data_IF_272097886712
#
_entry.id   IF_272097886712
#
_cell.length_a   1.000
_cell.length_b   1.000
_cell.length_c   1.000
_cell.angle_alpha   90.00
_cell.angle_beta   90.00
_cell.angle_gamma   90.00
#
_symmetry.space_group_name_H-M   'P 1'
#
loop_
_entity.id
_entity.type
_entity.pdbx_description
1 polymer ?
#
# COMPACT_ATOMS: atom_id res chain seq x y z
N UNK A 1 60.83 23.64 39.19
CA UNK A 1 59.49 23.91 40.33
C UNK A 1 58.17 24.86 40.20
N UNK A 2 57.84 25.32 38.51
CA UNK A 2 56.74 26.18 37.84
C UNK A 2 56.50 25.63 36.87
N UNK A 3 56.31 24.52 36.35
CA UNK A 3 56.16 24.03 34.80
C UNK A 3 55.46 23.01 34.77
N UNK A 4 54.63 22.91 35.91
CA UNK A 4 54.08 21.25 35.71
C UNK A 4 52.60 21.97 36.46
N UNK A 5 51.93 23.49 35.75
CA UNK A 5 50.66 23.95 35.87
C UNK A 5 49.84 24.19 34.84
N UNK A 6 50.36 23.57 33.87
CA UNK A 6 49.54 24.27 32.42
C UNK A 6 49.46 22.62 31.75
N UNK A 7 48.89 21.67 32.59
CA UNK A 7 48.60 20.12 31.58
C UNK A 7 47.17 19.56 32.19
N UNK A 8 46.03 20.36 33.18
CA UNK A 8 45.11 20.50 33.82
C UNK A 8 43.80 21.13 33.31
N UNK A 9 43.67 22.23 32.31
CA UNK A 9 42.79 22.63 32.17
C UNK A 9 41.95 22.76 30.57
N UNK A 10 42.01 21.43 30.14
CA UNK A 10 40.56 21.28 29.65
C UNK A 10 39.95 20.14 29.90
N UNK A 11 39.08 20.14 31.19
CA UNK A 11 38.30 19.18 31.70
C UNK A 11 37.27 19.23 30.49
N UNK A 12 37.24 18.11 29.20
CA UNK A 12 36.46 17.52 28.82
C UNK A 12 36.13 16.21 29.58
N UNK A 13 35.67 16.47 30.70
CA UNK A 13 35.11 15.31 30.79
C UNK A 13 33.62 15.42 29.52
N UNK A 14 34.00 13.67 28.99
CA UNK A 14 33.85 13.96 27.43
C UNK A 14 32.01 13.21 27.50
N UNK A 15 31.74 14.31 28.43
CA UNK A 15 29.64 13.72 28.18
C UNK A 15 29.64 14.00 27.38
N UNK A 16 29.13 12.61 26.63
CA UNK A 16 28.72 12.44 24.85
C UNK A 16 26.68 12.65 24.88
N UNK A 17 25.92 12.22 26.07
CA UNK A 17 24.77 12.86 26.12
C UNK A 17 24.66 14.58 26.56
N UNK A 18 24.97 14.47 27.75
CA UNK A 18 25.16 15.72 28.31
C UNK A 18 22.96 15.89 28.71
N UNK A 19 22.77 17.51 28.34
CA UNK A 19 21.88 17.80 28.91
C UNK A 19 20.75 16.99 27.57
N UNK A 20 21.14 16.62 27.11
CA UNK A 20 20.31 15.30 26.23
C UNK A 20 20.03 14.08 26.94
N UNK A 21 20.24 13.56 27.96
CA UNK A 21 20.27 12.63 28.82
C UNK A 21 18.72 12.46 28.98
N UNK A 22 18.49 12.96 29.51
CA UNK A 22 16.88 13.68 30.04
C UNK A 22 15.90 12.73 28.85
N UNK A 23 16.00 13.46 27.94
CA UNK A 23 15.49 13.56 26.06
C UNK A 23 15.64 12.10 25.31
N UNK A 24 17.08 11.09 25.76
CA UNK A 24 17.00 10.03 25.48
C UNK A 24 15.95 9.27 26.52
N UNK A 25 16.23 9.45 27.75
CA UNK A 25 15.32 8.68 29.03
C UNK A 25 13.79 8.84 28.48
N UNK A 26 13.52 10.04 28.29
CA UNK A 26 11.76 10.45 27.83
C UNK A 26 11.72 9.25 26.47
N UNK A 27 12.56 9.21 25.38
CA UNK A 27 12.29 9.00 23.90
C UNK A 27 12.03 6.50 24.65
N UNK A 28 13.06 6.23 25.63
CA UNK A 28 13.27 5.49 25.99
C UNK A 28 11.58 5.20 26.64
N UNK A 29 11.60 6.16 27.37
CA UNK A 29 10.08 5.87 27.84
C UNK A 29 8.51 5.67 27.23
N UNK A 30 8.75 5.94 26.17
CA UNK A 30 7.91 6.49 25.23
C UNK A 30 7.49 5.49 24.19
N UNK A 31 8.89 4.63 24.23
CA UNK A 31 9.18 3.29 23.69
C UNK A 31 8.60 2.53 24.03
N UNK A 32 9.40 2.22 25.09
CA UNK A 32 8.57 1.01 26.26
C UNK A 32 6.87 1.08 26.64
N UNK A 33 6.25 1.93 26.73
CA UNK A 33 4.64 2.05 26.85
C UNK A 33 4.15 2.24 25.38
N UNK A 34 5.19 2.01 24.23
CA UNK A 34 4.60 1.76 22.99
C UNK A 34 4.30 0.13 22.74
N UNK A 35 5.17 -0.84 23.46
CA UNK A 35 5.91 -1.85 23.35
C UNK A 35 4.70 -2.75 24.78
N UNK A 36 4.17 -2.11 26.02
CA UNK A 36 3.55 -2.30 26.96
C UNK A 36 2.27 -1.51 27.07
N UNK A 37 0.77 -2.14 26.22
CA UNK A 37 -0.74 -1.86 26.15
C UNK A 37 -1.35 -2.82 27.19
N UNK A 38 -2.27 -2.73 27.79
CA UNK A 38 -2.72 -3.51 28.60
C UNK A 38 -3.31 -5.32 28.44
N UNK A 39 -3.15 -5.92 29.36
CA UNK A 39 -3.99 -7.49 29.64
C UNK A 39 -5.17 -7.57 28.55
N UNK A 40 -6.22 -6.76 28.27
CA UNK A 40 -7.14 -6.84 27.11
C UNK A 40 -6.97 -6.27 26.31
N UNK A 41 -6.10 -5.38 25.90
CA UNK A 41 -6.27 -4.50 24.66
C UNK A 41 -4.64 -4.07 23.96
N UNK A 42 -4.93 -4.18 22.77
CA UNK A 42 -3.54 -4.25 21.54
C UNK A 42 -3.02 -3.14 22.13
N UNK A 43 -1.50 -3.33 21.74
CA UNK A 43 -0.54 -1.98 22.18
C UNK A 43 -0.72 -0.79 21.84
N UNK A 44 -0.33 0.31 22.19
CA UNK A 44 -0.77 1.69 21.82
C UNK A 44 -0.84 2.10 20.31
N UNK A 45 0.17 1.35 20.04
CA UNK A 45 0.71 1.33 18.45
C UNK A 45 -0.73 1.33 17.83
N UNK A 46 -1.17 -0.34 17.81
CA UNK A 46 -2.27 -1.05 17.29
C UNK A 46 -3.19 -0.14 18.31
N UNK A 47 -3.77 0.65 18.81
CA UNK A 47 -5.10 1.22 18.98
C UNK A 47 -4.68 2.47 18.05
N UNK A 48 -4.10 3.51 18.44
CA UNK A 48 -3.96 4.41 17.32
C UNK A 48 -4.08 3.48 15.58
N UNK A 49 -3.43 2.81 15.69
CA UNK A 49 -3.80 2.55 13.89
C UNK A 49 -5.03 1.71 13.79
N UNK A 50 -5.88 1.00 14.67
CA UNK A 50 -7.42 1.06 14.62
C UNK A 50 -8.15 1.91 14.41
N UNK A 51 -8.15 3.08 14.85
CA UNK A 51 -8.58 4.30 14.72
C UNK A 51 -8.34 4.99 13.13
N UNK A 52 -7.06 4.95 12.42
CA UNK A 52 -6.77 5.29 11.07
C UNK A 52 -7.03 4.33 10.03
N UNK A 53 -7.60 2.99 10.50
CA UNK A 53 -7.90 1.95 9.48
C UNK A 53 -9.10 2.26 9.53
N UNK A 54 -10.12 2.23 10.49
CA UNK A 54 -11.48 2.53 10.64
C UNK A 54 -12.15 3.62 9.92
N UNK A 55 -10.76 4.64 9.79
CA UNK A 55 -11.30 5.73 8.91
C UNK A 55 -10.99 5.57 7.44
N UNK A 56 -10.23 4.96 7.22
CA UNK A 56 -10.47 4.60 6.12
C UNK A 56 -10.97 3.35 5.22
N UNK A 57 -11.53 2.32 5.90
CA UNK A 57 -12.64 1.24 5.85
C UNK A 57 -13.55 2.41 5.23
N UNK A 58 -13.72 3.35 6.13
CA UNK A 58 -15.35 4.30 6.04
C UNK A 58 -15.16 4.73 4.67
N UNK A 59 -13.57 5.74 4.26
CA UNK A 59 -13.75 6.13 3.18
C UNK A 59 -13.97 5.40 1.87
N UNK A 60 -13.30 3.73 1.87
CA UNK A 60 -13.63 3.09 0.96
C UNK A 60 -14.93 2.65 0.67
N UNK A 61 -15.80 1.97 1.43
CA UNK A 61 -16.97 2.20 1.38
C UNK A 61 -17.52 3.21 1.00
N UNK A 62 -17.69 4.22 1.13
CA UNK A 62 -18.40 5.21 0.29
C UNK A 62 -17.76 5.66 -0.53
N UNK A 63 -16.74 5.04 -1.66
CA UNK A 63 -16.14 4.87 -2.53
C UNK A 63 -17.00 4.55 -3.72
N UNK A 64 -17.37 3.22 -2.41
CA UNK A 64 -18.19 1.70 -3.26
C UNK A 64 -19.70 1.85 -3.25
N UNK A 65 -20.36 2.58 -2.82
CA UNK A 65 -22.02 3.94 -2.54
C UNK A 65 -21.88 4.82 -4.03
N UNK A 66 -20.66 5.20 -4.14
CA UNK A 66 -20.88 6.12 -5.52
C UNK A 66 -19.94 5.39 -6.77
N UNK A 67 -19.98 4.35 -6.74
CA UNK A 67 -19.62 3.21 -8.07
C UNK A 67 -20.80 2.38 -8.65
N UNK A 68 -22.27 2.89 -8.15
CA UNK A 68 -23.34 2.27 -7.97
C UNK A 68 -23.63 2.54 -9.84
N UNK A 69 -23.74 2.02 -10.74
CA UNK A 69 -24.35 2.15 -12.41
C UNK A 69 -25.68 3.31 -11.85
N UNK A 70 -25.95 4.39 -12.44
CA UNK A 70 -27.00 5.36 -13.01
C UNK A 70 -27.42 5.35 -14.47
N UNK A 71 -28.69 4.40 -14.00
CA UNK A 71 -29.11 3.67 -15.37
C UNK A 71 -30.04 5.50 -15.51
N UNK A 72 -30.27 5.56 -17.03
CA UNK A 72 -31.30 5.95 -17.67
C UNK A 72 -32.98 5.74 -17.33
N UNK A 73 -33.91 6.69 -16.93
CA UNK A 73 -34.86 6.79 -16.57
C UNK A 73 -35.97 5.87 -17.68
N UNK A 74 -35.36 5.47 -19.29
CA UNK A 74 -36.21 4.99 -19.83
C UNK A 74 -36.18 3.52 -19.54
N UNK A 75 -35.29 3.18 -18.72
CA UNK A 75 -35.29 1.35 -18.04
C UNK A 75 -36.74 1.05 -17.31
N UNK A 76 -37.28 2.30 -16.86
CA UNK A 76 -38.46 1.78 -16.31
C UNK A 76 -39.27 1.41 -17.22
N UNK A 77 -39.46 2.32 -18.57
CA UNK A 77 -40.36 1.68 -19.43
C UNK A 77 -40.09 0.61 -20.20
N UNK A 78 -38.95 -0.10 -20.75
CA UNK A 78 -38.36 -0.85 -20.84
C UNK A 78 -39.18 -2.65 -19.88
N UNK A 79 -38.05 -1.84 -18.93
CA UNK A 79 -39.03 -3.26 -18.00
C UNK A 79 -40.95 -3.21 -17.58
N UNK A 80 -41.42 -2.32 -17.73
CA UNK A 80 -43.23 -1.70 -17.92
C UNK A 80 -43.22 -2.58 -19.27
N UNK A 81 -42.73 -2.84 -20.23
CA UNK A 81 -42.67 -3.42 -21.77
C UNK A 81 -42.97 -4.96 -21.13
N UNK A 82 -41.58 -5.16 -20.58
CA UNK A 82 -41.49 -6.26 -20.68
C UNK A 82 -42.51 -7.41 -19.68
N UNK A 83 -42.74 -6.64 -18.44
CA UNK A 83 -44.15 -7.09 -17.52
C UNK A 83 -45.23 -6.83 -17.88
N UNK A 84 -45.67 -6.40 -19.09
CA UNK A 84 -47.00 -6.73 -19.70
C UNK A 84 -47.09 -7.03 -21.17
N UNK A 85 -46.18 -8.02 -21.34
CA UNK A 85 -45.93 -8.34 -22.85
C UNK A 85 -46.60 -9.89 -22.32
N UNK A 86 -47.50 -10.32 -23.11
CA UNK A 86 -48.04 -11.73 -23.18
C UNK A 86 -47.86 -12.87 -24.24
N UNK A 87 -46.98 -11.97 -25.45
CA UNK A 87 -46.35 -12.71 -26.32
C UNK A 87 -45.28 -12.78 -26.61
N UNK A 88 -44.38 -13.68 -27.28
CA UNK A 88 -43.06 -13.64 -27.17
C UNK A 88 -42.95 -12.74 -28.94
N UNK A 89 -42.48 -11.65 -29.35
CA UNK A 89 -42.39 -10.53 -30.22
C UNK A 89 -40.84 -10.45 -30.29
N UNK A 90 -40.62 -10.10 -31.69
CA UNK A 90 -38.98 -9.24 -31.90
C UNK A 90 -38.20 -8.49 -30.77
N UNK A 91 -39.60 -7.65 -30.76
CA UNK A 91 -39.44 -6.88 -29.76
C UNK A 91 -38.97 -7.00 -28.16
N UNK A 92 -39.78 -8.07 -27.69
CA UNK A 92 -40.08 -8.46 -26.34
C UNK A 92 -38.27 -9.61 -25.98
N UNK A 93 -37.88 -10.13 -27.54
CA UNK A 93 -36.62 -10.57 -27.37
C UNK A 93 -35.25 -9.43 -27.08
N UNK A 94 -35.58 -8.42 -28.20
CA UNK A 94 -34.47 -7.34 -27.90
C UNK A 94 -34.79 -6.35 -26.60
N UNK A 95 -35.54 -6.34 -26.13
CA UNK A 95 -35.95 -5.23 -25.17
C UNK A 95 -35.15 -6.41 -23.80
N UNK A 96 -35.38 -7.97 -23.70
CA UNK A 96 -34.85 -8.65 -22.74
C UNK A 96 -33.13 -8.89 -22.74
N UNK A 97 -32.91 -8.80 -24.18
CA UNK A 97 -31.32 -8.67 -24.66
C UNK A 97 -30.76 -7.25 -23.78
N UNK A 98 -31.31 -6.17 -24.04
CA UNK A 98 -30.79 -5.36 -23.10
C UNK A 98 -30.91 -4.87 -21.99
N UNK A 99 -31.74 -5.33 -21.08
CA UNK A 99 -32.02 -6.00 -19.47
C UNK A 99 -30.64 -6.76 -19.53
N UNK A 100 -30.17 -8.20 -19.83
CA UNK A 100 -29.54 -8.55 -20.12
C UNK A 100 -28.03 -7.91 -20.12
N UNK A 101 -27.99 -7.65 -21.12
CA UNK A 101 -26.68 -6.83 -21.15
C UNK A 101 -26.31 -5.59 -20.30
N UNK A 102 -27.13 -5.14 -19.86
CA UNK A 102 -27.10 -4.46 -18.37
C UNK A 102 -26.60 -4.80 -17.41
N UNK A 103 -27.22 -6.10 -17.09
CA UNK A 103 -27.64 -6.63 -15.42
C UNK A 103 -25.61 -7.48 -15.78
N UNK A 104 -26.03 -7.70 -16.85
CA UNK A 104 -24.16 -8.74 -16.68
C UNK A 104 -22.97 -7.21 -16.99
N UNK A 105 -23.24 -6.49 -17.57
CA UNK A 105 -22.23 -5.43 -16.95
C UNK A 105 -22.00 -5.16 -15.74
N UNK A 106 -23.23 -4.60 -15.12
CA UNK A 106 -23.36 -3.90 -13.70
C UNK A 106 -22.95 -4.96 -12.52
N UNK A 107 -22.92 -6.83 -12.95
CA UNK A 107 -22.14 -7.37 -12.58
C UNK A 107 -20.65 -7.47 -12.53
N UNK A 108 -20.41 -7.50 -13.61
CA UNK A 108 -18.75 -7.26 -14.12
C UNK A 108 -18.44 -6.34 -13.09
N UNK A 109 -18.80 -5.28 -13.74
CA UNK A 109 -17.82 -3.66 -12.60
C UNK A 109 -18.13 -4.02 -11.37
N UNK A 110 -19.30 -4.63 -10.77
CA UNK A 110 -19.51 -5.19 -8.80
C UNK A 110 -18.49 -6.03 -8.99
N UNK A 111 -17.76 -6.94 -9.55
CA UNK A 111 -17.46 -8.25 -9.28
C UNK A 111 -15.60 -7.80 -9.10
N UNK A 112 -15.35 -6.69 -10.96
CA UNK A 112 -14.13 -6.26 -11.21
C UNK A 112 -13.97 -4.99 -9.77
N UNK A 113 -14.33 -4.26 -8.77
CA UNK A 113 -14.43 -3.72 -7.90
C UNK A 113 -14.01 -4.56 -6.52
N UNK A 114 -14.75 -5.73 -6.62
CA UNK A 114 -14.89 -7.05 -5.13
C UNK A 114 -13.63 -7.31 -5.56
N UNK A 115 -13.28 -7.58 -6.37
CA UNK A 115 -11.77 -8.21 -6.70
C UNK A 115 -10.75 -7.72 -6.15
N UNK A 116 -10.35 -6.50 -7.13
CA UNK A 116 -9.81 -5.61 -6.85
C UNK A 116 -9.44 -4.68 -5.64
N UNK A 117 -10.72 -4.19 -5.16
CA UNK A 117 -10.42 -3.61 -3.50
C UNK A 117 -10.82 -4.37 -2.51
N UNK A 118 -11.69 -4.94 -2.35
CA UNK A 118 -12.74 -5.50 -1.32
C UNK A 118 -11.55 -6.72 -0.61
N UNK A 119 -11.41 -8.21 -1.24
CA UNK A 119 -11.11 -8.98 -0.77
C UNK A 119 -9.39 -8.44 -0.66
N UNK A 120 -8.60 -7.54 -1.37
CA UNK A 120 -7.43 -7.53 -0.88
C UNK A 120 -7.43 -6.15 0.42
N UNK A 121 -8.24 -5.72 0.48
CA UNK A 121 -8.50 -4.63 1.61
C UNK A 121 -8.51 -5.55 3.10
N UNK A 122 -9.67 -6.37 2.85
CA UNK A 122 -9.54 -7.29 4.24
C UNK A 122 -8.13 -8.30 4.57
N UNK A 123 -7.38 -9.00 3.41
CA UNK A 123 -6.07 -9.58 3.54
C UNK A 123 -5.03 -8.47 4.19
N UNK A 124 -4.80 -7.68 3.65
CA UNK A 124 -3.94 -6.23 3.93
C UNK A 124 -3.95 -5.80 5.08
N UNK A 125 -4.88 -5.33 5.59
CA UNK A 125 -5.61 -5.21 7.01
C UNK A 125 -5.18 -5.86 8.05
N UNK A 126 -5.31 -7.72 8.07
CA UNK A 126 -5.24 -8.20 8.87
C UNK A 126 -3.73 -8.37 8.52
N UNK A 127 -2.93 -8.55 7.32
CA UNK A 127 -1.29 -8.47 7.61
C UNK A 127 -1.16 -7.58 8.29
N UNK A 128 -0.97 -6.30 7.99
CA UNK A 128 -0.85 -4.91 8.88
C UNK A 128 -0.64 -5.66 10.18
N UNK A 129 -2.29 -5.81 10.65
CA UNK A 129 -2.26 -5.50 11.82
C UNK A 129 -1.61 -6.59 12.63
N UNK A 130 -1.50 -7.80 11.93
CA UNK A 130 -0.10 -9.24 12.85
C UNK A 130 1.49 -8.86 12.43
N UNK A 131 1.84 -8.07 11.75
CA UNK A 131 2.83 -7.22 11.76
C UNK A 131 3.46 -7.17 12.44
N UNK A 132 4.99 -8.24 13.54
CA UNK A 132 5.31 -7.77 14.50
C UNK A 132 6.26 -6.81 14.22
N UNK A 133 6.92 -6.26 12.91
CA UNK A 133 7.69 -5.51 13.02
C UNK A 133 7.46 -4.17 13.72
N UNK A 134 5.47 -3.57 14.32
CA UNK A 134 5.78 -2.47 14.38
C UNK A 134 5.99 -2.72 16.09
N UNK A 135 6.03 -4.10 16.68
CA UNK A 135 6.45 -4.18 18.29
C UNK A 135 7.90 -4.31 18.31
N UNK A 136 8.40 -4.80 17.30
CA UNK A 136 9.94 -5.15 17.42
C UNK A 136 10.97 -3.67 17.25
N UNK A 137 10.32 -2.69 16.12
CA UNK A 137 11.24 -1.15 16.31
C UNK A 137 11.77 -1.00 17.67
N UNK A 138 9.96 -0.82 18.22
CA UNK A 138 10.00 -0.21 19.65
C UNK A 138 11.10 -0.69 20.77
N UNK A 139 10.88 -2.22 20.56
CA UNK A 139 11.90 -2.85 21.53
C UNK A 139 13.63 -3.07 20.98
N UNK A 140 13.46 -2.87 20.17
CA UNK A 140 15.03 -2.84 19.35
C UNK A 140 15.27 -1.27 19.82
N UNK A 141 14.79 -0.40 19.10
CA UNK A 141 15.00 1.25 20.06
C UNK A 141 15.22 1.52 21.41
N UNK A 142 14.64 0.91 22.37
CA UNK A 142 14.75 0.02 23.79
C UNK A 142 16.18 -0.10 24.18
N UNK A 143 16.60 -1.33 23.48
CA UNK A 143 18.04 -2.23 24.21
C UNK A 143 18.64 -1.12 23.32
N UNK A 144 18.47 -0.29 21.90
CA UNK A 144 19.79 0.72 21.40
C UNK A 144 19.82 1.99 22.60
N UNK A 145 18.70 2.55 23.14
CA UNK A 145 18.90 3.71 23.99
C UNK A 145 19.97 2.91 25.63
N UNK A 146 19.56 2.09 25.92
CA UNK A 146 20.38 1.26 27.31
C UNK A 146 21.56 1.64 26.44
N UNK A 147 21.79 0.52 25.36
CA UNK A 147 23.43 0.61 25.68
C UNK A 147 23.94 1.86 25.09
N UNK A 148 23.23 2.68 24.38
CA UNK A 148 23.75 4.07 23.85
C UNK A 148 24.17 4.51 25.69
N UNK A 149 23.15 4.38 26.85
CA UNK A 149 22.61 5.20 28.15
C UNK A 149 24.55 4.02 28.36
N UNK A 150 24.48 3.17 28.77
CA UNK A 150 25.73 2.49 29.22
C UNK A 150 26.81 3.00 28.69
N UNK A 151 27.04 3.08 27.45
CA UNK A 151 28.50 3.58 27.35
C UNK A 151 28.77 5.58 27.12
N UNK A 152 26.87 5.99 27.48
CA UNK A 152 27.73 7.44 27.91
C UNK A 152 28.36 7.44 29.35
N UNK A 153 27.30 6.67 30.05
CA UNK A 153 28.15 6.64 31.98
C UNK A 153 29.69 5.67 31.81
N UNK A 154 30.25 4.56 30.51
CA UNK A 154 31.49 4.74 30.29
C UNK A 154 32.58 5.50 30.40
N UNK A 155 31.97 6.20 29.02
CA UNK A 155 33.33 7.38 28.25
C UNK A 155 33.26 8.70 29.58
N UNK A 156 32.55 8.34 30.94
CA UNK A 156 32.28 9.44 31.80
C UNK A 156 33.90 8.97 32.49
N UNK A 157 34.03 7.58 33.06
CA UNK A 157 34.96 6.90 33.54
C UNK A 157 36.32 7.19 32.86
N UNK A 158 37.52 7.80 33.56
CA UNK A 158 38.57 7.85 33.08
C UNK A 158 39.23 6.26 33.15
N UNK A 159 39.23 5.89 31.69
CA UNK A 159 40.32 5.07 31.33
C UNK A 159 41.36 5.03 29.54
N UNK A 160 41.96 4.39 29.72
CA UNK A 160 42.78 4.28 28.45
C UNK A 160 42.07 3.56 26.97
N UNK A 161 42.10 4.27 25.73
CA UNK A 161 40.81 3.62 24.99
C UNK A 161 39.55 4.43 24.70
N UNK A 162 39.50 5.71 24.79
CA UNK A 162 37.93 6.34 24.51
C UNK A 162 37.90 5.69 23.52
N UNK A 163 38.76 6.15 22.46
CA UNK A 163 38.53 6.38 20.81
C UNK A 163 38.08 4.55 20.35
N UNK A 164 38.54 4.29 21.26
CA UNK A 164 37.57 2.66 19.90
C UNK A 164 36.21 2.27 20.52
N UNK A 165 35.51 2.81 21.82
CA UNK A 165 34.61 2.82 22.36
C UNK A 165 33.35 3.67 21.20
N UNK A 166 33.89 5.00 20.71
CA UNK A 166 33.39 5.80 20.26
C UNK A 166 33.09 5.97 18.80
N UNK A 167 34.22 5.11 18.35
CA UNK A 167 34.39 4.36 17.18
C UNK A 167 33.79 3.28 16.69
N UNK A 168 32.95 2.21 18.16
CA UNK A 168 32.52 1.05 17.81
C UNK A 168 30.58 1.68 18.13
N UNK A 169 30.61 2.70 19.28
CA UNK A 169 29.43 3.33 18.49
C UNK A 169 29.13 4.11 17.43
N UNK A 170 29.68 4.64 16.77
CA UNK A 170 29.52 5.63 15.60
C UNK A 170 29.10 4.19 14.61
N UNK A 171 29.98 2.73 14.35
CA UNK A 171 29.10 1.68 13.64
C UNK A 171 28.03 1.27 14.23
N UNK A 172 28.00 1.33 15.32
CA UNK A 172 26.38 0.55 15.70
C UNK A 172 25.32 1.50 15.10
N UNK A 173 25.78 2.57 15.58
CA UNK A 173 24.44 3.51 15.00
C UNK A 173 24.23 3.48 13.66
N UNK A 174 25.24 3.48 13.26
CA UNK A 174 25.26 3.27 11.16
C UNK A 174 24.79 1.99 10.84
N UNK A 175 24.94 0.96 11.29
CA UNK A 175 24.06 -0.30 11.28
C UNK A 175 22.83 -0.59 11.57
N UNK A 176 22.65 0.10 12.70
CA UNK A 176 21.20 -0.12 13.42
C UNK A 176 20.09 0.96 12.06
N UNK A 177 20.60 1.85 12.01
CA UNK A 177 20.21 2.57 10.80
C UNK A 177 19.87 1.46 9.29
N UNK A 178 20.86 1.12 8.90
CA UNK A 178 20.97 0.20 7.49
C UNK A 178 20.03 -1.21 7.94
N UNK A 179 20.24 -1.85 9.20
CA UNK A 179 19.14 -2.54 9.49
C UNK A 179 17.81 -2.60 9.40
N UNK A 180 17.43 -1.57 9.97
CA UNK A 180 16.05 -1.13 9.91
C UNK A 180 15.41 -0.56 8.99
N UNK A 181 16.10 0.40 8.01
CA UNK A 181 15.99 0.91 6.74
C UNK A 181 15.61 -0.44 5.60
N UNK A 182 16.29 -1.53 5.68
CA UNK A 182 16.05 -2.81 5.36
C UNK A 182 14.40 -3.42 5.33
N UNK A 183 14.17 -3.47 6.49
CA UNK A 183 12.77 -4.08 7.62
C UNK A 183 11.72 -3.23 6.78
N UNK A 184 12.19 -1.69 7.28
CA UNK A 184 10.64 -0.59 6.77
C UNK A 184 10.52 -1.08 4.94
N UNK A 185 11.57 -0.89 4.10
CA UNK A 185 11.75 -1.23 2.95
C UNK A 185 10.42 -2.13 3.16
N UNK A 186 11.06 -3.52 3.28
CA UNK A 186 10.30 -5.06 3.20
C UNK A 186 9.18 -4.56 3.45
N UNK A 187 8.71 -4.21 4.68
CA UNK A 187 7.64 -3.82 4.79
C UNK A 187 6.58 -2.89 3.74
N UNK A 188 7.54 -1.81 3.92
CA UNK A 188 6.32 -0.89 2.84
C UNK A 188 6.01 -2.22 1.68
N UNK A 189 7.14 -2.54 0.62
CA UNK A 189 7.14 -3.17 -0.51
C UNK A 189 6.02 -4.78 -0.42
N UNK A 190 5.97 -5.04 0.62
CA UNK A 190 4.32 -6.32 0.84
C UNK A 190 3.12 -5.92 1.22
N UNK A 191 3.07 -4.56 1.69
CA UNK A 191 1.83 -4.21 2.14
C UNK A 191 1.36 -3.02 1.83
N UNK A 192 2.32 -2.79 0.32
CA UNK A 192 1.52 -1.76 -0.23
C UNK A 192 0.38 -1.90 -1.35
N UNK A 193 -0.35 -1.24 -1.51
CA UNK A 193 -1.42 -1.64 -2.49
C UNK A 193 -1.51 -1.33 -3.93
N UNK A 194 -1.61 -2.28 -4.71
CA UNK A 194 -1.33 -1.96 -5.76
C UNK A 194 -0.07 -1.86 -6.71
N UNK A 195 1.36 -2.05 -5.71
CA UNK A 195 2.31 -2.83 -5.98
C UNK A 195 2.40 -4.06 -6.99
N UNK A 196 2.35 -3.93 -8.23
CA UNK A 196 3.27 -4.93 -9.09
C UNK A 196 4.30 -5.49 -8.88
N UNK A 197 5.38 -6.50 -8.32
CA UNK A 197 6.10 -6.90 -8.34
C UNK A 197 7.32 -6.41 -9.79
N UNK A 198 8.25 -5.28 -9.65
CA UNK A 198 9.14 -5.20 -10.89
C UNK A 198 9.45 -6.52 -11.59
N UNK A 199 9.23 -7.56 -12.20
CA UNK A 199 9.92 -8.46 -13.22
C UNK A 199 11.31 -8.43 -13.44
N UNK A 200 11.61 -7.15 -13.73
CA UNK A 200 12.83 -6.59 -13.97
C UNK A 200 13.72 -6.83 -12.64
N UNK A 201 14.35 -7.41 -11.90
CA UNK A 201 15.52 -7.56 -11.10
C UNK A 201 16.43 -6.87 -11.34
N UNK A 202 17.20 -6.00 -10.23
CA UNK A 202 18.56 -5.08 -10.80
C UNK A 202 19.28 -6.43 -10.86
N UNK A 203 19.40 -7.24 -9.78
CA UNK A 203 20.55 -8.13 -9.86
C UNK A 203 20.02 -9.31 -10.96
N UNK A 204 20.73 -9.55 -11.81
CA UNK A 204 20.35 -11.12 -12.21
C UNK A 204 19.22 -11.93 -11.75
N UNK A 205 18.60 -12.69 -12.03
CA UNK A 205 17.99 -13.51 -10.92
C UNK A 205 19.04 -15.15 -11.06
N UNK A 206 19.79 -15.65 -12.06
CA UNK A 206 20.51 -16.21 -12.12
C UNK A 206 21.94 -16.13 -10.79
N UNK A 207 21.92 -14.99 -10.54
CA UNK A 207 23.01 -14.38 -9.96
C UNK A 207 22.62 -14.62 -8.07
N UNK A 208 21.20 -14.31 -7.99
CA UNK A 208 20.38 -14.34 -7.36
C UNK A 208 20.23 -16.11 -6.42
N UNK A 209 20.20 -16.71 -7.40
CA UNK A 209 20.00 -18.10 -7.35
C UNK A 209 20.98 -18.85 -6.88
N UNK A 210 22.48 -18.41 -7.92
CA UNK A 210 23.31 -18.97 -7.32
C UNK A 210 23.57 -18.43 -5.94
N UNK A 211 23.67 -17.71 -5.31
CA UNK A 211 24.02 -16.97 -4.23
C UNK A 211 23.28 -17.41 -2.89
N UNK A 212 22.18 -17.68 -3.00
CA UNK A 212 21.17 -18.23 -2.35
C UNK A 212 21.92 -20.11 -2.16
N UNK A 213 21.76 -20.66 -3.04
CA UNK A 213 22.55 -21.62 -3.25
C UNK A 213 23.65 -22.10 -2.69
N UNK A 214 24.53 -21.06 -2.47
CA UNK A 214 25.53 -20.82 -1.66
C UNK A 214 25.42 -20.73 0.22
N UNK A 215 24.63 -19.74 -0.21
CA UNK A 215 24.48 -19.39 1.39
C UNK A 215 23.28 -20.33 2.05
N UNK A 216 22.52 -21.38 1.15
CA UNK A 216 21.87 -22.22 1.82
C UNK A 216 23.10 -23.46 2.12
N UNK A 217 24.28 -23.52 1.03
CA UNK A 217 25.14 -24.71 1.27
C UNK A 217 25.71 -24.15 2.44
N UNK A 218 26.45 -22.76 2.98
CA UNK A 218 26.52 -22.49 4.12
C UNK A 218 26.37 -22.83 5.47
N UNK A 219 25.20 -22.64 5.62
CA UNK A 219 24.00 -22.76 6.43
C UNK A 219 23.65 -24.32 6.90
N UNK A 220 24.25 -25.36 6.18
CA UNK A 220 24.09 -26.52 6.20
C UNK A 220 25.38 -27.32 7.12
N UNK A 221 26.55 -26.27 7.05
CA UNK A 221 27.57 -26.45 7.54
C UNK A 221 27.29 -26.10 9.52
N UNK A 222 26.32 -26.14 9.58
CA UNK A 222 25.89 -25.77 11.35
C UNK A 222 26.01 -24.16 11.56
N UNK A 223 25.13 -23.34 12.05
CA UNK A 223 24.99 -22.35 12.77
C UNK A 223 26.24 -21.71 12.90
N UNK A 224 27.60 -22.21 13.39
CA UNK A 224 28.35 -21.42 14.04
C UNK A 224 29.20 -21.36 12.83
N UNK A 225 29.63 -22.85 11.90
CA UNK A 225 31.07 -22.28 11.16
C UNK A 225 30.32 -21.12 10.03
N UNK A 226 28.79 -21.30 9.65
CA UNK A 226 28.20 -20.36 8.97
C UNK A 226 28.50 -19.00 9.14
N UNK A 227 28.17 -18.34 10.34
CA UNK A 227 28.28 -17.36 11.19
C UNK A 227 29.70 -16.80 11.15
N UNK A 228 30.81 -17.83 11.19
CA UNK A 228 32.50 -17.79 11.17
C UNK A 228 32.33 -17.38 9.90
N UNK A 229 32.60 -18.31 9.02
CA UNK A 229 32.39 -17.76 7.33
C UNK A 229 32.56 -16.55 7.00
N UNK A 230 31.13 -16.51 7.34
CA UNK A 230 30.41 -14.85 6.82
C UNK A 230 31.04 -13.92 7.15
N UNK A 231 31.29 -13.98 8.47
CA UNK A 231 32.00 -12.42 9.08
C UNK A 231 33.49 -12.73 8.74
N UNK A 232 34.22 -13.63 8.32
CA UNK A 232 35.57 -13.38 7.90
C UNK A 232 35.28 -13.05 6.42
N UNK A 233 34.64 -13.69 5.66
CA UNK A 233 34.09 -12.69 4.24
C UNK A 233 34.10 -11.21 4.53
N UNK A 234 33.14 -10.98 5.40
CA UNK A 234 32.81 -9.75 5.54
C UNK A 234 34.17 -9.08 5.85
N UNK A 235 35.02 -9.26 6.72
CA UNK A 235 36.22 -8.77 7.39
C UNK A 235 37.14 -8.73 6.20
N UNK A 236 37.29 -9.43 5.50
CA UNK A 236 38.28 -9.25 4.23
C UNK A 236 37.84 -8.63 3.52
N UNK A 237 36.60 -8.02 3.10
CA UNK A 237 35.97 -7.30 2.12
C UNK A 237 36.47 -5.73 2.66
N UNK A 238 35.63 -5.82 3.88
CA UNK A 238 36.20 -4.30 4.93
C UNK A 238 37.85 -4.25 4.82
N UNK A 239 38.85 -4.73 4.68
CA UNK A 239 40.02 -4.77 4.92
C UNK A 239 40.46 -4.03 3.32
N UNK A 240 39.96 -4.99 2.31
CA UNK A 240 40.21 -4.37 0.80
C UNK A 240 39.52 -3.20 1.13
N UNK A 241 38.26 -2.76 1.39
CA UNK A 241 37.70 -1.60 1.16
C UNK A 241 38.98 -0.32 1.79
N UNK A 242 39.53 -0.71 3.34
CA UNK A 242 40.25 0.05 3.70
C UNK A 242 41.45 0.72 3.23
N UNK A 243 42.16 -0.32 2.68
CA UNK A 243 42.93 -0.59 2.12
C UNK A 243 42.90 0.54 1.03
N UNK A 244 41.98 0.27 0.21
CA UNK A 244 41.66 1.01 -1.04
C UNK A 244 41.16 2.82 -0.54
N UNK A 245 40.38 2.95 0.30
CA UNK A 245 40.26 4.09 0.77
C UNK A 245 41.70 5.01 1.15
N UNK A 246 42.34 4.13 1.98
CA UNK A 246 44.24 4.96 2.52
C UNK A 246 44.80 5.15 1.33
N UNK A 247 44.55 4.99 0.12
CA UNK A 247 45.21 5.56 -1.22
C UNK A 247 44.88 6.85 -1.96
N UNK A 248 43.10 6.82 -1.29
CA UNK A 248 42.38 8.14 -1.91
C UNK A 248 42.47 9.72 -0.99
N UNK A 249 42.34 10.18 -2.00
CA UNK A 249 42.06 11.25 -1.04
C UNK A 249 40.90 11.42 0.11
N UNK A 250 40.92 12.18 1.21
CA UNK A 250 40.20 12.06 1.91
C UNK A 250 38.44 12.21 2.02
N UNK A 251 38.09 13.09 1.13
CA UNK A 251 36.54 12.65 0.57
C UNK A 251 36.22 11.72 -0.26
N UNK A 252 37.12 11.26 -0.72
CA UNK A 252 36.72 9.84 -1.62
C UNK A 252 37.53 8.50 -0.53
N UNK A 253 37.94 8.90 0.45
CA UNK A 253 38.19 7.30 1.09
C UNK A 253 37.32 7.52 1.92
N UNK A 254 36.17 8.70 2.78
CA UNK A 254 35.54 8.65 3.79
C UNK A 254 34.03 7.90 2.63
N UNK A 255 34.06 8.30 1.29
CA UNK A 255 32.65 7.93 0.49
C UNK A 255 33.29 6.52 0.44
N UNK A 256 34.50 5.83 -0.03
CA UNK A 256 34.70 4.22 -0.15
C UNK A 256 34.49 3.35 1.28
N UNK A 257 34.96 4.05 2.31
CA UNK A 257 34.57 3.46 3.61
C UNK A 257 32.79 2.87 4.23
N UNK A 258 31.77 4.22 3.74
CA UNK A 258 30.11 3.99 3.60
C UNK A 258 29.89 2.99 2.96
N UNK A 259 30.42 3.42 2.10
CA UNK A 259 29.82 2.53 0.71
C UNK A 259 29.97 0.92 0.56
N UNK A 260 31.17 0.92 1.08
CA UNK A 260 32.20 -0.46 1.63
C UNK A 260 31.25 -1.26 2.31
N UNK A 261 30.87 -0.28 3.52
CA UNK A 261 30.61 -0.79 4.52
C UNK A 261 29.14 -1.42 4.32
N UNK A 262 28.41 -0.56 3.42
CA UNK A 262 26.99 -0.65 3.04
C UNK A 262 26.86 -1.85 2.65
N UNK A 263 27.44 -2.13 1.38
CA UNK A 263 27.29 -2.85 0.08
C UNK A 263 26.97 -4.15 0.58
N UNK A 264 27.72 -5.22 1.48
CA UNK A 264 26.99 -6.55 2.14
C UNK A 264 25.90 -6.52 2.57
N UNK A 265 25.36 -5.34 3.22
CA UNK A 265 23.93 -5.01 4.12
C UNK A 265 23.26 -4.71 3.44
N UNK A 266 23.46 -4.10 2.19
CA UNK A 266 22.65 -3.74 1.09
C UNK A 266 22.29 -5.10 0.31
N UNK A 267 23.24 -5.52 -0.33
CA UNK A 267 22.81 -6.60 -1.32
C UNK A 267 22.27 -7.77 -0.60
N UNK A 268 22.68 -8.21 0.88
CA UNK A 268 21.41 -9.21 1.35
C UNK A 268 20.14 -8.25 1.81
N UNK A 269 19.84 -7.57 2.53
CA UNK A 269 18.77 -6.70 1.90
C UNK A 269 18.12 -6.78 0.71
N UNK A 270 18.62 -6.76 -0.40
CA UNK A 270 17.98 -6.80 -1.22
C UNK A 270 17.56 -7.87 -1.87
N UNK A 271 18.36 -8.92 -1.54
CA UNK A 271 18.10 -10.19 -1.53
C UNK A 271 16.78 -10.33 -1.01
N UNK A 272 16.61 -10.29 0.48
CA UNK A 272 15.40 -10.67 1.19
C UNK A 272 14.15 -9.68 1.01
N UNK A 273 14.26 -8.37 0.21
CA UNK A 273 13.26 -7.72 0.00
C UNK A 273 12.42 -8.47 -1.76
N UNK A 274 13.33 -8.72 -2.35
CA UNK A 274 12.95 -9.16 -3.62
C UNK A 274 12.72 -10.70 -3.90
N UNK A 275 13.63 -11.57 -3.08
CA UNK A 275 13.31 -13.06 -3.11
C UNK A 275 12.24 -13.75 -2.07
N UNK A 276 11.39 -14.23 -2.34
CA UNK A 276 10.45 -14.79 -1.68
C UNK A 276 10.94 -16.22 -0.72
N UNK A 277 12.59 -16.22 -0.61
CA UNK A 277 13.44 -17.46 0.01
C UNK A 277 13.64 -17.15 0.95
N UNK A 278 12.85 -16.79 2.17
CA UNK A 278 13.16 -16.52 3.64
C UNK A 278 11.65 -16.23 3.91
N UNK A 279 10.68 -16.75 4.15
CA UNK A 279 10.05 -17.08 4.98
C UNK A 279 10.33 -16.94 6.69
N UNK A 280 11.44 -16.62 6.82
CA UNK A 280 11.96 -16.57 8.44
C UNK A 280 11.02 -15.59 8.92
N UNK A 281 10.22 -16.12 9.99
CA UNK A 281 9.24 -14.89 10.59
C UNK A 281 9.96 -14.07 11.62
N UNK A 282 9.85 -12.77 11.32
CA UNK A 282 10.32 -11.88 12.03
C UNK A 282 9.83 -12.11 13.88
N UNK A 283 10.60 -12.87 14.15
CA UNK A 283 10.66 -13.20 15.98
C UNK A 283 11.28 -12.40 16.78
N UNK A 284 11.17 -12.41 17.94
CA UNK A 284 11.68 -11.78 18.86
C UNK A 284 13.18 -12.16 19.08
N UNK A 285 13.55 -13.87 18.68
CA UNK A 285 14.37 -14.27 18.95
C UNK A 285 15.97 -14.07 17.63
N UNK A 286 14.82 -13.98 15.92
CA UNK A 286 15.57 -13.12 14.95
C UNK A 286 15.72 -11.66 15.67
N UNK A 287 15.15 -10.46 16.26
CA UNK A 287 15.61 -9.15 16.40
C UNK A 287 16.89 -9.41 17.24
N UNK A 288 16.58 -9.64 18.45
CA UNK A 288 18.06 -9.96 19.39
C UNK A 288 19.29 -10.89 18.77
N UNK A 289 19.07 -11.65 17.90
CA UNK A 289 20.12 -12.39 17.46
C UNK A 289 21.11 -11.04 16.51
N UNK A 290 20.24 -10.49 15.70
CA UNK A 290 21.00 -9.46 14.86
C UNK A 290 20.92 -8.25 15.83
N UNK A 291 20.66 -8.03 16.64
CA UNK A 291 21.03 -6.38 17.83
C UNK A 291 22.32 -7.33 17.96
N UNK A 292 22.75 -7.99 18.64
CA UNK A 292 23.99 -8.94 19.59
C UNK A 292 24.78 -8.81 17.99
N UNK A 293 24.50 -9.49 17.29
CA UNK A 293 25.80 -9.96 15.79
C UNK A 293 26.01 -8.04 15.35
N UNK A 294 24.85 -7.18 15.23
CA UNK A 294 25.47 -6.01 15.18
C UNK A 294 26.43 -4.99 16.16
N UNK A 295 26.08 -5.21 17.40
CA UNK A 295 27.02 -4.61 17.90
C UNK A 295 28.40 -5.06 18.38
N UNK A 296 28.44 -6.82 17.84
CA UNK A 296 29.78 -7.40 18.21
C UNK A 296 30.41 -7.00 16.89
N UNK A 297 29.77 -7.16 15.71
CA UNK A 297 30.57 -6.64 14.50
C UNK A 297 30.86 -5.41 14.43
N UNK A 298 30.64 -4.20 15.04
CA UNK A 298 30.61 -3.17 15.07
C UNK A 298 31.88 -2.61 15.36
N UNK A 299 32.22 -3.52 16.74
CA UNK A 299 33.27 -3.15 17.73
C UNK A 299 34.57 -4.07 17.50
N UNK A 300 34.23 -4.61 16.57
CA UNK A 300 35.11 -5.87 16.13
C UNK A 300 35.82 -4.76 14.85
N UNK A 301 34.89 -4.29 14.33
CA UNK A 301 35.46 -3.66 12.86
C UNK A 301 36.05 -2.26 13.63
N UNK A 302 35.60 -1.60 14.71
CA UNK A 302 36.52 -0.12 15.87
C UNK A 302 38.00 -0.95 15.82
N UNK A 303 37.84 -2.70 16.17
CA UNK A 303 39.58 -2.32 16.47
C UNK A 303 40.33 -2.95 15.90
N UNK A 304 39.75 -3.49 14.76
CA UNK A 304 40.28 -3.63 13.50
C UNK A 304 40.69 -2.29 12.64
N UNK A 305 40.12 -1.62 12.55
CA UNK A 305 40.71 0.00 12.20
C UNK A 305 41.48 0.43 13.00
N UNK A 306 41.79 0.48 14.27
CA UNK A 306 42.76 1.09 15.75
C UNK A 306 43.67 0.52 15.66
N UNK A 307 43.47 -1.01 14.94
CA UNK A 307 44.92 -1.87 14.84
C UNK A 307 45.68 -1.38 13.59
N UNK A 308 44.98 -1.20 12.43
CA UNK A 308 45.50 -0.37 11.46
C UNK A 308 46.28 1.08 11.71
N UNK A 309 45.43 1.11 12.60
CA UNK A 309 46.35 3.09 12.59
C UNK A 309 47.23 3.12 13.66
N UNK A 310 47.25 2.05 14.19
CA UNK A 310 48.51 1.90 15.65
C UNK A 310 49.66 1.54 14.73
N UNK A 311 49.31 0.34 13.62
CA UNK A 311 50.75 -0.03 12.86
C UNK A 311 51.06 1.05 11.65
N UNK A 312 49.81 1.56 11.10
CA UNK A 312 50.69 2.77 10.19
C UNK A 312 49.80 4.52 10.45
N UNK A 313 50.49 5.17 11.09
CA UNK A 313 50.18 6.33 11.20
C UNK A 313 49.71 7.39 9.86
N UNK A 314 49.50 6.60 8.59
CA UNK A 314 48.91 6.99 7.17
C UNK A 314 47.44 7.00 7.83
N UNK A 315 46.99 6.44 7.90
CA UNK A 315 45.68 5.85 8.15
C UNK A 315 44.64 6.60 8.99
N UNK A 316 45.83 7.22 10.19
CA UNK A 316 45.18 8.48 11.12
C UNK A 316 44.24 9.28 10.12
N UNK A 317 44.21 9.72 9.00
CA UNK A 317 42.87 10.59 8.00
C UNK A 317 41.86 10.02 7.61
N UNK A 318 42.07 8.60 7.82
CA UNK A 318 40.67 7.54 7.54
C UNK A 318 39.65 7.81 9.18
N UNK A 319 40.35 8.13 10.26
CA UNK A 319 39.57 8.24 11.54
C UNK A 319 38.75 9.64 11.66
N UNK A 320 37.59 9.55 11.92
CA UNK A 320 36.17 10.43 12.08
C UNK A 320 37.05 11.34 13.22
N UNK A 321 37.38 12.47 12.95
CA UNK A 321 38.13 13.28 13.63
C UNK A 321 36.87 13.93 15.05
N UNK A 322 36.86 13.31 15.86
CA UNK A 322 36.25 13.99 17.15
C UNK A 322 36.62 15.38 18.01
N UNK A 323 36.23 16.17 16.90
CA UNK A 323 36.58 17.72 17.48
C UNK A 323 34.84 17.59 18.28
N UNK A 324 33.34 17.22 18.07
CA UNK A 324 32.45 17.51 18.59
C UNK A 324 31.21 16.54 18.45
N UNK A 325 31.11 15.96 19.48
CA UNK A 325 30.05 14.71 19.64
C UNK A 325 28.82 14.99 19.29
N UNK A 326 28.65 15.98 18.40
CA UNK A 326 27.24 16.58 18.23
C UNK A 326 26.36 15.59 16.96
N UNK A 327 27.44 15.58 16.04
CA UNK A 327 26.64 14.43 14.71
C UNK A 327 25.95 13.37 14.89
N UNK A 328 26.89 12.88 16.25
CA UNK A 328 27.05 11.07 16.53
C UNK A 328 25.49 11.30 17.52
N UNK A 329 25.62 12.22 18.60
CA UNK A 329 24.39 12.64 19.40
C UNK A 329 23.27 12.80 18.82
N UNK A 330 23.16 13.53 17.32
CA UNK A 330 21.97 13.93 17.06
C UNK A 330 21.27 12.59 15.98
N UNK A 331 22.39 11.67 15.84
CA UNK A 331 22.09 10.33 14.84
C UNK A 331 21.56 9.71 15.67
N UNK A 332 21.98 9.49 16.88
CA UNK A 332 21.64 8.31 17.51
C UNK A 332 20.15 8.81 18.03
N UNK A 333 20.28 9.95 18.81
CA UNK A 333 18.53 11.28 19.42
C UNK A 333 17.42 10.23 17.83
N UNK A 334 17.92 10.98 16.86
CA UNK A 334 16.87 10.60 15.19
C UNK A 334 16.87 9.36 15.04
N UNK A 335 17.97 8.73 15.02
CA UNK A 335 17.53 6.95 14.95
C UNK A 335 16.58 6.47 16.53
N UNK A 336 16.41 6.95 17.90
CA UNK A 336 15.57 6.30 18.53
C UNK A 336 14.15 6.32 18.39
N UNK A 337 14.29 8.00 17.62
CA UNK A 337 13.28 8.76 17.63
C UNK A 337 11.97 8.24 16.48
N UNK A 338 13.03 8.29 15.21
CA UNK A 338 12.01 8.00 14.29
C UNK A 338 11.69 6.27 14.06
N UNK A 339 12.75 5.41 14.54
CA UNK A 339 12.57 3.87 14.67
C UNK A 339 11.58 3.22 15.60
N UNK A 340 11.80 3.59 17.51
CA UNK A 340 10.94 3.79 17.88
C UNK A 340 9.55 4.25 18.24
N UNK A 341 9.35 5.38 17.63
CA UNK A 341 8.50 6.00 17.22
C UNK A 341 7.58 6.25 15.80
N UNK A 342 8.03 7.45 15.50
CA UNK A 342 7.73 7.75 14.62
C UNK A 342 7.72 6.58 13.11
N UNK A 343 8.29 5.55 12.70
CA UNK A 343 8.19 4.65 11.84
C UNK A 343 6.96 3.85 12.40
N UNK A 344 7.22 3.52 13.48
CA UNK A 344 5.69 2.36 13.58
C UNK A 344 4.40 2.67 13.40
N UNK A 345 4.34 4.13 13.44
CA UNK A 345 2.98 4.36 12.85
C UNK A 345 2.73 5.21 11.20
N UNK A 346 4.43 5.86 10.90
CA UNK A 346 4.24 6.25 9.69
C UNK A 346 4.14 5.23 8.23
N UNK A 347 5.02 4.20 8.66
CA UNK A 347 4.64 2.86 7.65
C UNK A 347 3.40 2.03 7.42
N UNK A 348 2.68 1.38 8.84
CA UNK A 348 1.49 1.12 8.34
C UNK A 348 -0.07 2.29 8.00
N UNK A 349 0.46 3.74 8.32
CA UNK A 349 -0.42 4.82 8.05
C UNK A 349 -0.36 5.17 6.03
N UNK A 350 0.94 4.79 5.53
CA UNK A 350 0.90 5.04 4.30
C UNK A 350 1.13 3.33 3.51
N UNK A 351 0.79 2.63 4.55
CA UNK A 351 0.41 1.24 3.63
C UNK A 351 -1.65 1.34 3.74
N UNK A 352 -1.98 1.69 4.71
CA UNK A 352 -3.51 1.90 4.58
C UNK A 352 -3.93 2.91 3.92
N UNK A 353 -3.07 3.99 2.95
CA UNK A 353 -3.12 5.18 2.41
C UNK A 353 -3.18 4.88 0.90
N UNK A 354 -1.45 3.76 1.07
CA UNK A 354 -1.87 3.33 -0.53
C UNK A 354 -3.36 2.64 -0.50
N UNK A 355 -3.73 1.79 0.16
CA UNK A 355 -4.73 0.99 -0.02
C UNK A 355 -6.23 2.21 -0.65
N UNK A 356 -6.43 3.39 -0.23
CA UNK A 356 -6.90 4.24 -0.16
C UNK A 356 -6.56 4.76 -1.77
N UNK A 357 -6.00 4.98 -2.05
CA UNK A 357 -5.32 5.83 -3.54
C UNK A 357 -5.55 4.38 -4.40
N UNK A 358 -5.45 3.07 -4.17
CA UNK A 358 -5.75 2.21 -5.22
C UNK A 358 -7.49 2.19 -5.36
N UNK A 359 -8.18 2.25 -4.39
CA UNK A 359 -9.66 1.92 -4.19
C UNK A 359 -10.21 2.91 -4.98
N UNK A 360 -9.78 4.63 -4.44
CA UNK A 360 -9.91 5.40 -5.34
C UNK A 360 -9.62 5.41 -7.40
N UNK A 361 -8.42 5.17 -7.12
CA UNK A 361 -7.82 4.76 -8.81
C UNK A 361 -9.53 3.98 -9.22
N UNK A 362 -9.07 2.40 -8.72
CA UNK A 362 -10.47 1.77 -9.41
C UNK A 362 -11.69 2.22 -9.33
N UNK A 363 -12.28 2.95 -8.22
CA UNK A 363 -13.63 3.62 -8.60
C UNK A 363 -14.04 4.40 -9.68
N UNK A 364 -13.05 5.13 -9.61
CA UNK A 364 -12.80 5.96 -10.70
C UNK A 364 -12.83 5.60 -12.34
N UNK A 365 -11.84 4.35 -12.44
CA UNK A 365 -11.69 3.69 -13.86
C UNK A 365 -12.98 2.92 -14.11
N UNK A 366 -14.03 2.35 -12.79
CA UNK A 366 -15.39 1.64 -12.94
C UNK A 366 -16.19 2.90 -13.30
N UNK A 367 -16.16 3.96 -12.96
CA UNK A 367 -17.07 5.05 -13.08
C UNK A 367 -17.08 5.38 -14.67
N UNK A 368 -16.32 5.74 -15.02
CA UNK A 368 -15.89 5.79 -16.35
C UNK A 368 -16.31 4.79 -17.58
N UNK A 369 -15.96 3.43 -17.07
CA UNK A 369 -15.98 2.54 -17.94
C UNK A 369 -18.07 2.24 -17.66
N UNK A 370 -18.34 2.72 -16.63
CA UNK A 370 -19.63 2.98 -16.47
C UNK A 370 -20.71 4.22 -17.57
N UNK A 371 -19.83 5.19 -17.23
CA UNK A 371 -20.36 6.50 -17.87
C UNK A 371 -20.49 5.71 -19.42
N UNK A 372 -18.97 5.62 -19.76
CA UNK A 372 -18.96 5.03 -21.72
C UNK A 372 -20.31 4.01 -22.04
N UNK A 373 -20.54 2.93 -21.02
CA UNK A 373 -21.41 1.84 -21.33
C UNK A 373 -22.70 2.53 -21.23
N UNK A 374 -23.22 3.71 -20.35
CA UNK A 374 -24.56 4.35 -20.30
C UNK A 374 -24.53 4.89 -21.54
N UNK A 375 -23.60 5.59 -21.87
CA UNK A 375 -23.39 6.46 -23.52
C UNK A 375 -23.52 5.97 -24.16
N UNK A 376 -23.26 4.71 -24.83
CA UNK A 376 -23.34 3.80 -25.67
C UNK A 376 -24.91 3.22 -25.60
N UNK A 377 -25.35 2.72 -24.35
CA UNK A 377 -26.89 2.47 -24.12
C UNK A 377 -27.35 3.19 -24.32
N UNK A 378 -28.07 4.45 -23.74
CA UNK A 378 -28.67 5.44 -24.20
C UNK A 378 -29.47 5.47 -25.44
N UNK A 379 -28.50 5.81 -26.70
CA UNK A 379 -29.62 6.24 -28.06
C UNK A 379 -29.94 4.51 -28.41
N UNK A 380 -29.64 3.14 -28.06
CA UNK A 380 -30.44 1.99 -28.50
C UNK A 380 -31.56 1.77 -27.54
N UNK A 381 -31.63 2.33 -26.42
CA UNK A 381 -32.89 2.10 -25.09
C UNK A 381 -33.56 3.38 -26.09
N UNK A 382 -33.47 4.37 -26.51
CA UNK A 382 -34.36 5.82 -27.10
C UNK A 382 -35.16 4.93 -28.64
N UNK A 383 -34.34 4.90 -29.10
CA UNK A 383 -34.69 3.83 -30.47
C UNK A 383 -36.04 2.59 -30.38
N UNK A 384 -35.73 2.14 -29.28
CA UNK A 384 -36.67 1.04 -28.80
C UNK A 384 -37.57 1.00 -28.23
N UNK A 385 -37.75 2.27 -27.16
CA UNK A 385 -38.31 3.13 -26.99
C UNK A 385 -39.49 3.58 -28.11
N UNK A 386 -39.02 4.19 -28.76
CA UNK A 386 -39.37 4.56 -30.17
C UNK A 386 -40.08 3.96 -30.74
N UNK A 387 -39.53 2.48 -30.97
CA UNK A 387 -40.70 0.94 -31.56
C UNK A 387 -41.65 0.68 -30.85
N UNK A 388 -41.64 0.69 -29.66
CA UNK A 388 -42.84 0.53 -29.02
C UNK A 388 -43.41 1.20 -29.32
N UNK A 389 -43.66 2.86 -29.01
CA UNK A 389 -44.54 3.54 -29.92
C UNK A 389 -44.99 3.44 -31.02
N UNK A 390 -44.43 3.16 -31.70
CA UNK A 390 -44.83 3.10 -33.54
C UNK A 390 -45.38 1.99 -33.70
N UNK A 391 -45.04 0.73 -33.35
CA UNK A 391 -45.64 -0.53 -32.72
C UNK A 391 -47.22 -0.19 -32.40
N UNK A 392 -47.28 0.24 -31.22
CA UNK A 392 -49.05 0.76 -30.86
C UNK A 392 -49.78 1.68 -31.60
N UNK A 393 -48.75 2.44 -32.62
CA UNK A 393 -49.96 3.17 -33.83
C UNK A 393 -49.68 2.38 -34.80
N UNK A 394 -49.67 1.31 -35.13
CA UNK A 394 -49.81 0.37 -36.11
C UNK A 394 -51.27 -0.53 -35.70
N UNK A 395 -51.12 -1.21 -34.81
CA UNK A 395 -52.07 -1.80 -34.28
C UNK A 395 -53.39 -1.10 -34.28
N UNK A 396 -53.38 -0.01 -33.81
CA UNK A 396 -54.24 0.94 -32.95
C UNK A 396 -55.33 1.12 -34.65
N UNK A 397 -54.93 1.57 -35.66
CA UNK A 397 -55.24 2.38 -36.67
C UNK A 397 -56.19 0.96 -37.51
N UNK A 398 -55.28 -0.48 -37.86
CA UNK A 398 -55.99 -1.71 -38.28
C UNK A 398 -57.52 -1.98 -37.80
N UNK A 399 -57.77 -2.25 -36.44
CA UNK A 399 -58.38 -2.53 -35.63
C UNK A 399 -59.72 -1.72 -35.69
N UNK A 400 -59.22 -0.48 -35.03
CA UNK A 400 -60.25 0.87 -35.93
C UNK A 400 -60.99 0.99 -37.23
N UNK A 401 -59.55 0.72 -38.65
CA UNK A 401 -60.55 0.64 -39.78
C UNK A 401 -61.43 -0.53 -40.04
N UNK A 402 -61.17 -1.44 -39.84
CA UNK A 402 -61.61 -2.94 -39.89
C UNK A 402 -63.42 -2.33 -38.93
N UNK A 403 -63.08 -2.12 -37.36
CA UNK A 403 -64.57 -1.98 -36.72
C UNK A 403 -65.34 -0.99 -37.14
N UNK A 404 -64.81 0.18 -37.94
CA UNK A 404 -65.67 1.56 -38.55
C UNK A 404 -66.15 0.88 -40.20
N UNK A 405 -65.42 0.37 -40.84
CA UNK A 405 -66.09 -0.35 -41.81
C UNK A 405 -67.28 -1.47 -41.76
N UNK A 406 -67.17 -2.42 -40.52
CA UNK A 406 -68.23 -3.09 -40.31
C UNK A 406 -69.52 -2.80 -39.56
N UNK A 407 -69.18 -1.76 -38.81
CA UNK A 407 -70.39 -0.79 -38.60
C UNK A 407 -70.98 0.41 -39.51
N UNK A 408 -70.07 0.46 -40.43
CA UNK A 408 -70.85 1.34 -41.76
C UNK A 408 -71.50 0.33 -42.61
N UNK A 409 -71.48 -0.60 -42.59
CA UNK A 409 -72.04 -2.08 -43.57
C UNK A 409 -73.20 -2.11 -43.12
N UNK A 410 -73.28 -2.58 -41.61
CA UNK A 410 -74.80 -2.54 -40.11
C UNK A 410 -75.46 -1.27 -40.47
N UNK A 411 -75.28 0.25 -41.14
CA UNK A 411 -76.10 1.11 -41.05
C UNK A 411 -76.58 1.39 -42.51
N UNK A 412 -75.33 1.21 -43.28
CA UNK A 412 -76.25 1.32 -44.30
C UNK A 412 -77.98 0.43 -45.08
N UNK A 413 -77.55 -0.71 -44.20
CA UNK A 413 -79.10 -1.86 -44.49
C UNK A 413 -79.73 -1.37 -43.87
N UNK A 414 -79.91 -0.14 -42.42
CA UNK A 414 -80.75 -0.16 -41.47
C UNK A 414 -81.24 1.49 -42.57
N UNK A 415 -82.78 1.31 -43.33
CA UNK A 415 -83.44 1.96 -43.71
C UNK A 415 -84.16 3.50 -42.73
N UNK A 416 -84.11 4.54 -42.32
CA UNK A 416 -84.79 5.25 -42.00
C UNK A 416 -84.04 5.83 -40.66
N UNK A 417 -83.00 4.95 -40.29
CA UNK A 417 -81.97 5.59 -39.17
C UNK A 417 -81.31 6.33 -38.92
N UNK A 418 -81.27 7.75 -37.96
CA UNK A 418 -80.37 8.51 -37.70
C UNK A 418 -79.08 8.03 -37.38
N UNK A 419 -77.92 8.83 -37.85
CA UNK A 419 -76.61 7.73 -37.37
C UNK A 419 -76.50 8.38 -36.01
N UNK A 420 -77.05 9.30 -35.59
CA UNK A 420 -77.02 9.98 -33.94
C UNK A 420 -77.37 8.80 -33.46
N UNK A 421 -78.22 7.95 -33.53
CA UNK A 421 -79.22 7.16 -32.83
C UNK A 421 -78.22 5.75 -32.96
N UNK A 422 -77.84 5.24 -34.01
CA UNK A 422 -77.19 4.23 -34.18
C UNK A 422 -75.80 4.47 -33.66
N UNK A 423 -75.21 5.25 -33.83
CA UNK A 423 -73.63 5.38 -32.70
C UNK A 423 -74.08 5.05 -31.36
N UNK A 424 -75.07 5.90 -30.84
CA UNK A 424 -75.39 5.89 -29.49
C UNK A 424 -75.43 4.60 -29.45
N UNK A 425 -76.50 3.59 -29.87
CA UNK A 425 -76.81 2.68 -29.85
C UNK A 425 -75.28 1.37 -29.98
N UNK A 426 -74.47 1.61 -30.40
CA UNK A 426 -73.41 1.03 -30.60
C UNK A 426 -72.09 1.29 -30.04
N UNK A 427 -72.18 2.51 -29.22
CA UNK A 427 -71.14 2.97 -28.33
C UNK A 427 -69.90 3.40 -29.03
N UNK A 428 -70.22 4.02 -30.30
CA UNK A 428 -68.96 4.53 -31.37
C UNK A 428 -69.25 5.93 -31.36
N UNK A 429 -68.31 6.94 -31.55
CA UNK A 429 -67.99 8.34 -31.94
C UNK A 429 -68.48 8.47 -32.58
N UNK A 430 -69.79 9.62 -32.65
CA UNK A 430 -70.59 10.05 -33.44
C UNK A 430 -69.75 11.31 -34.81
N UNK A 431 -68.70 11.89 -33.82
CA UNK A 431 -68.01 12.54 -34.61
C UNK A 431 -67.04 12.03 -35.75
N UNK A 432 -66.77 11.09 -35.33
CA UNK A 432 -65.76 10.03 -35.69
C UNK A 432 -66.09 9.16 -37.23
N UNK A 433 -67.80 8.25 -36.56
CA UNK A 433 -68.21 7.92 -37.23
C UNK A 433 -68.46 8.45 -38.87
N UNK A 434 -69.25 9.76 -38.66
CA UNK A 434 -69.26 10.84 -39.82
C UNK A 434 -68.30 11.31 -40.63
N UNK A 435 -67.13 11.43 -40.24
CA UNK A 435 -65.64 11.75 -40.76
C UNK A 435 -65.44 10.41 -41.80
N UNK A 436 -65.29 9.16 -40.99
CA UNK A 436 -65.26 7.92 -41.88
C UNK A 436 -66.32 8.25 -42.95
N UNK A 437 -67.42 8.00 -43.00
CA UNK A 437 -68.57 7.86 -43.92
C UNK A 437 -68.69 8.81 -44.98
N UNK A 438 -68.02 10.30 -44.55
CA UNK A 438 -67.72 11.39 -45.41
C UNK A 438 -66.60 11.16 -46.47
N UNK A 439 -65.22 10.34 -46.06
CA UNK A 439 -64.32 9.99 -46.79
C UNK A 439 -65.14 8.67 -47.36
N UNK A 440 -65.40 8.23 -47.51
CA UNK A 440 -66.32 6.86 -48.23
C UNK A 440 -66.70 7.05 -49.02
N UNK A 441 -67.94 8.44 -49.09
CA UNK A 441 -68.59 8.72 -49.80
C UNK A 441 -68.12 9.60 -50.89
N UNK A 442 -67.02 9.97 -50.89
CA UNK A 442 -65.92 10.94 -52.02
C UNK A 442 -64.81 9.95 -52.36
N UNK A 443 -64.89 8.71 -52.19
CA UNK A 443 -64.00 8.01 -52.90
C UNK A 443 -64.81 7.13 -53.70
#
# INVERSE_FOLDING_TARGET
MQFLYNWYDIKMESIFLGDSQTFLGTIATLTILCVFSEQDSSNFIVSVLKGIRERIEKQIRQLKENTSMELPDSIQLLQYFLGNANVESELNNKGVQILREISVKENELKAQYTMNVEFKKDELFEQIKKSEEQFLAPLYSFLFCLVIFVFDELLRVHFVGKEWLVSGMALFTFYSYLFWLIIWIKFFVIHRAGYKKREKTFIPERLMKRWNEISLLVRHWGCSKSFTLRLACFLLFFVVCFLLAAHCNSKISMFILVVGLSIPVLIKGYSRVNCFFDEEDYSHLFLVGHFVAIFILSFLLAIVIHLFVDYDHSFKSLLIPYENFLWMKYSVLCFALLNGIVFPFLFPFLCYNSLYIHAKKTARMTKREQDEFVNSLTPRLKDFCESILSSKSAGSKEEEISVFERHYQEYTDLKGVKIVDFCRKKGIDVVAFREYRRKRLND
#
